data_IF_802960272046
#
_entry.id   IF_802960272046
#
_cell.length_a   1.000
_cell.length_b   1.000
_cell.length_c   1.000
_cell.angle_alpha   90.00
_cell.angle_beta   90.00
_cell.angle_gamma   90.00
#
_symmetry.space_group_name_H-M   'P 1'
#
loop_
_entity.id
_entity.type
_entity.pdbx_description
1 polymer ?
#
# COMPACT_ATOMS: atom_id res chain seq x y z
N UNK A 1 -8.67 22.47 5.21
CA UNK A 1 -10.06 22.08 5.85
C UNK A 1 -10.53 21.11 5.11
N UNK A 2 -10.84 19.99 5.18
CA UNK A 2 -11.85 18.50 5.28
C UNK A 2 -11.18 17.14 5.95
N UNK A 3 -10.87 16.92 6.90
CA UNK A 3 -11.02 15.32 7.56
C UNK A 3 -11.77 15.24 8.60
N UNK A 4 -12.71 14.86 8.30
CA UNK A 4 -13.71 14.34 8.80
C UNK A 4 -15.06 13.24 8.02
N UNK A 5 -14.99 12.24 8.11
CA UNK A 5 -15.82 11.01 7.66
C UNK A 5 -15.56 9.75 7.99
N UNK A 6 -14.67 9.09 8.51
CA UNK A 6 -13.97 7.70 8.69
C UNK A 6 -14.54 6.96 10.15
N UNK A 7 -14.40 7.73 11.40
CA UNK A 7 -13.95 7.70 12.46
C UNK A 7 -15.52 6.72 13.35
N UNK A 8 -16.45 6.70 12.52
CA UNK A 8 -17.83 6.04 12.84
C UNK A 8 -17.85 4.80 12.66
N UNK A 9 -17.40 3.97 12.39
CA UNK A 9 -17.28 2.47 11.87
C UNK A 9 -16.94 1.56 12.37
N UNK A 10 -15.39 1.37 13.09
CA UNK A 10 -15.16 0.29 13.70
C UNK A 10 -15.71 -0.08 15.34
N UNK A 11 -15.58 1.27 16.06
CA UNK A 11 -15.99 1.52 17.21
C UNK A 11 -17.95 0.83 17.39
N UNK A 12 -18.38 1.37 16.27
CA UNK A 12 -19.97 1.10 16.18
C UNK A 12 -20.01 -0.42 15.96
N UNK A 13 -19.54 -1.44 15.01
CA UNK A 13 -19.34 -2.67 15.11
C UNK A 13 -18.88 -3.23 17.05
N UNK A 14 -18.18 -2.59 17.15
CA UNK A 14 -17.67 -3.40 18.55
C UNK A 14 -18.73 -3.46 19.54
N UNK A 15 -19.31 -1.88 19.27
CA UNK A 15 -20.50 -1.65 20.60
C UNK A 15 -21.71 -2.98 20.07
N UNK A 16 -22.10 -3.29 18.81
CA UNK A 16 -22.95 -4.25 18.83
C UNK A 16 -22.27 -5.88 18.68
N UNK A 17 -21.07 -5.96 18.95
CA UNK A 17 -20.28 -7.08 19.18
C UNK A 17 -20.03 -7.26 21.18
N UNK A 18 -19.84 -6.48 21.49
CA UNK A 18 -19.41 -6.53 23.40
C UNK A 18 -20.66 -6.53 24.10
N UNK A 19 -21.79 -5.90 23.75
CA UNK A 19 -22.86 -6.13 24.30
C UNK A 19 -23.70 -7.08 25.36
N UNK A 20 -22.71 -8.57 25.39
CA UNK A 20 -23.49 -10.02 25.82
C UNK A 20 -22.09 -9.89 26.62
N UNK A 21 -22.34 -9.81 27.96
CA UNK A 21 -21.65 -10.60 29.12
C UNK A 21 -21.74 -9.61 30.29
N UNK A 22 -22.34 -8.17 30.33
CA UNK A 22 -22.37 -7.66 31.68
C UNK A 22 -24.02 -7.27 31.61
N UNK A 23 -24.77 -8.31 32.43
CA UNK A 23 -25.71 -7.78 32.68
C UNK A 23 -27.05 -8.84 33.87
N UNK A 24 -26.03 -9.86 34.78
CA UNK A 24 -26.48 -10.33 35.88
C UNK A 24 -27.06 -9.36 36.88
N UNK A 25 -28.15 -9.51 37.59
CA UNK A 25 -29.18 -9.75 38.78
C UNK A 25 -29.75 -8.23 38.51
N UNK A 26 -31.04 -8.15 37.91
CA UNK A 26 -31.99 -7.21 38.86
C UNK A 26 -32.90 -8.11 38.52
N UNK A 27 -34.44 -8.19 39.90
CA UNK A 27 -35.56 -9.02 39.68
C UNK A 27 -36.92 -7.98 39.36
N UNK A 28 -37.97 -8.92 38.63
CA UNK A 28 -39.43 -8.65 39.37
C UNK A 28 -39.69 -7.53 37.64
N UNK A 29 -41.01 -8.77 37.17
CA UNK A 29 -42.26 -8.45 36.40
C UNK A 29 -42.67 -9.43 35.55
N UNK A 30 -43.67 -10.20 36.17
CA UNK A 30 -44.54 -12.07 35.57
C UNK A 30 -45.09 -11.40 33.97
N UNK A 31 -44.80 -10.03 33.37
CA UNK A 31 -45.84 -9.72 32.04
C UNK A 31 -44.91 -9.42 31.37
N UNK A 32 -43.51 -8.66 31.37
CA UNK A 32 -42.85 -8.18 30.36
C UNK A 32 -41.85 -9.51 29.53
N UNK A 33 -42.03 -10.79 30.28
CA UNK A 33 -41.25 -11.96 29.54
C UNK A 33 -41.80 -11.89 28.26
N UNK A 34 -43.30 -12.16 27.65
CA UNK A 34 -43.38 -12.91 26.54
C UNK A 34 -43.17 -11.93 25.35
N UNK A 35 -42.97 -10.37 25.51
CA UNK A 35 -43.00 -9.46 24.74
C UNK A 35 -41.19 -9.53 24.47
N UNK A 36 -40.58 -9.27 25.66
CA UNK A 36 -38.94 -9.65 25.76
C UNK A 36 -38.54 -11.00 25.18
N UNK A 37 -39.18 -12.13 25.49
CA UNK A 37 -39.18 -13.19 24.63
C UNK A 37 -39.35 -13.33 23.10
N UNK A 38 -40.06 -12.43 22.40
CA UNK A 38 -40.32 -12.40 21.24
C UNK A 38 -39.48 -11.49 20.45
N UNK A 39 -38.70 -10.65 21.45
CA UNK A 39 -37.77 -9.63 21.28
C UNK A 39 -36.28 -10.41 20.77
N UNK A 40 -36.15 -11.13 21.43
CA UNK A 40 -35.04 -12.18 21.74
C UNK A 40 -35.01 -12.62 20.99
N UNK A 41 -36.05 -13.41 19.75
CA UNK A 41 -36.36 -14.29 19.34
C UNK A 41 -35.52 -14.14 17.72
N UNK A 42 -35.11 -13.23 17.31
CA UNK A 42 -34.07 -12.50 16.25
C UNK A 42 -33.10 -12.09 16.21
N UNK A 43 -32.58 -12.33 17.41
CA UNK A 43 -30.70 -12.00 17.83
C UNK A 43 -30.45 -12.90 16.59
N UNK A 44 -29.97 -12.75 15.58
CA UNK A 44 -29.40 -13.38 14.81
C UNK A 44 -27.87 -14.07 15.75
N UNK A 45 -27.52 -15.35 16.17
CA UNK A 45 -26.09 -15.77 16.38
C UNK A 45 -25.21 -15.71 15.08
N UNK A 46 -23.86 -14.52 15.81
CA UNK A 46 -23.33 -14.40 14.25
C UNK A 46 -22.14 -15.31 14.76
N UNK A 47 -21.99 -16.39 15.71
CA UNK A 47 -21.54 -17.66 15.98
C UNK A 47 -21.65 -18.94 14.87
N UNK A 48 -23.21 -18.72 14.74
CA UNK A 48 -23.87 -20.14 13.34
C UNK A 48 -23.41 -19.67 11.87
N UNK A 49 -22.69 -18.04 11.72
CA UNK A 49 -22.67 -18.32 10.47
C UNK A 49 -21.37 -19.38 10.26
N UNK A 50 -21.24 -19.88 9.05
CA UNK A 50 -20.50 -20.47 8.19
C UNK A 50 -18.76 -19.78 8.00
N UNK A 51 -18.18 -20.86 8.69
CA UNK A 51 -16.86 -20.21 8.68
C UNK A 51 -16.72 -19.05 7.24
N UNK A 52 -16.58 -19.31 6.13
CA UNK A 52 -16.53 -19.03 4.85
C UNK A 52 -17.03 -17.84 5.15
N UNK A 53 -17.87 -17.50 5.29
CA UNK A 53 -18.93 -16.29 5.89
C UNK A 53 -18.09 -14.98 6.58
N UNK A 54 -17.81 -15.86 7.71
CA UNK A 54 -16.90 -14.85 8.84
C UNK A 54 -15.21 -14.91 8.58
N UNK A 55 -14.67 -15.38 7.40
CA UNK A 55 -13.65 -15.13 7.52
C UNK A 55 -13.75 -13.72 6.11
N UNK A 56 -14.45 -13.90 4.90
CA UNK A 56 -14.93 -12.90 4.19
C UNK A 56 -15.14 -11.64 4.94
N UNK A 57 -16.11 -11.38 6.36
CA UNK A 57 -15.89 -10.60 6.82
C UNK A 57 -14.97 -9.87 7.37
N UNK A 58 -14.05 -10.74 8.02
CA UNK A 58 -12.76 -10.41 8.81
C UNK A 58 -11.51 -10.12 7.87
N UNK A 59 -11.58 -10.09 6.48
CA UNK A 59 -11.11 -10.15 5.66
C UNK A 59 -11.17 -8.67 5.19
N UNK A 60 -12.37 -8.10 5.72
CA UNK A 60 -12.55 -6.16 5.21
C UNK A 60 -12.21 -5.32 6.71
N UNK A 61 -11.45 -6.20 7.61
CA UNK A 61 -11.22 -5.29 8.94
C UNK A 61 -9.67 -4.95 8.58
N UNK A 62 -9.33 -3.55 9.11
CA UNK A 62 -8.25 -3.42 9.51
C UNK A 62 -7.18 -4.28 10.29
N UNK A 63 -5.96 -4.43 9.72
CA UNK A 63 -4.80 -5.31 10.42
C UNK A 63 -5.33 -4.64 12.06
N UNK A 64 -5.22 -4.07 12.06
CA UNK A 64 -5.22 -3.40 14.34
C UNK A 64 -6.39 -4.03 14.22
N UNK A 65 -8.13 -3.90 13.75
CA UNK A 65 -9.25 -4.34 14.29
C UNK A 65 -9.12 -6.13 14.38
N UNK A 66 -8.19 -6.76 13.15
CA UNK A 66 -8.26 -8.33 13.65
C UNK A 66 -7.36 -8.31 14.78
N UNK A 67 -6.09 -7.89 14.35
CA UNK A 67 -4.96 -8.16 16.04
C UNK A 67 -5.65 -7.96 17.02
N UNK A 68 -6.20 -6.88 17.32
CA UNK A 68 -7.00 -6.19 18.65
C UNK A 68 -7.96 -6.57 19.02
N UNK A 69 -8.97 -7.09 17.78
CA UNK A 69 -10.47 -7.08 18.68
C UNK A 69 -10.84 -8.50 18.13
N UNK A 70 -11.35 -8.79 16.61
CA UNK A 70 -12.27 -10.06 15.69
C UNK A 70 -10.76 -11.40 16.82
N UNK A 71 -9.99 -11.17 16.94
CA UNK A 71 -9.12 -12.08 17.96
C UNK A 71 -9.50 -12.60 19.48
N UNK A 72 -10.11 -11.61 19.98
CA UNK A 72 -10.70 -11.56 21.37
C UNK A 72 -11.84 -11.73 21.14
N UNK A 73 -13.13 -12.22 20.28
CA UNK A 73 -14.70 -12.26 20.39
C UNK A 73 -14.77 -13.44 20.68
N UNK A 74 -14.41 -14.79 20.04
CA UNK A 74 -14.86 -16.21 20.45
C UNK A 74 -13.65 -16.58 19.82
N UNK A 75 -13.67 -18.12 20.34
CA UNK A 75 -12.87 -19.43 19.81
C UNK A 75 -13.05 -19.57 18.24
N UNK A 76 -14.01 -19.41 17.44
CA UNK A 76 -13.70 -19.47 16.71
C UNK A 76 -13.10 -18.40 15.49
N UNK A 77 -13.66 -17.36 15.75
CA UNK A 77 -12.58 -16.08 15.20
C UNK A 77 -11.35 -16.11 15.78
N UNK A 78 -11.21 -16.06 16.65
CA UNK A 78 -9.51 -16.43 16.77
C UNK A 78 -9.10 -17.45 15.84
N UNK A 79 -9.44 -18.70 15.45
CA UNK A 79 -9.40 -19.23 14.79
C UNK A 79 -9.17 -19.40 13.64
N UNK A 80 -9.95 -18.62 13.56
CA UNK A 80 -9.81 -18.21 11.49
C UNK A 80 -9.03 -17.26 11.59
N UNK A 81 -8.39 -16.13 12.26
CA UNK A 81 -7.67 -15.18 12.48
C UNK A 81 -6.27 -15.84 12.39
N UNK A 82 -6.26 -17.12 12.90
CA UNK A 82 -4.69 -17.19 13.01
C UNK A 82 -4.69 -18.37 12.00
N UNK A 83 -5.67 -18.67 10.83
CA UNK A 83 -5.47 -18.92 9.25
C UNK A 83 -4.79 -18.33 8.52
N UNK A 84 -3.42 -19.05 7.83
CA UNK A 84 -2.49 -18.35 7.03
C UNK A 84 -3.64 -17.58 5.65
N UNK A 85 -4.37 -18.04 5.62
CA UNK A 85 -5.12 -17.98 3.95
C UNK A 85 -5.72 -15.80 4.86
N UNK A 86 -5.29 -15.83 6.02
CA UNK A 86 -5.86 -14.71 6.27
C UNK A 86 -4.88 -13.47 6.05
N UNK A 87 -3.40 -14.40 5.83
CA UNK A 87 -2.58 -13.14 5.75
C UNK A 87 -1.99 -13.04 4.28
N UNK A 88 -2.59 -13.45 3.30
CA UNK A 88 -2.02 -13.47 1.68
C UNK A 88 -1.27 -11.84 1.80
N UNK A 89 -2.23 -10.99 1.97
CA UNK A 89 -2.22 -9.75 1.55
C UNK A 89 -2.24 -8.59 2.82
N UNK A 90 -1.01 -7.72 3.01
CA UNK A 90 -0.79 -7.15 4.09
C UNK A 90 -0.61 -5.83 3.49
N UNK A 91 -1.70 -4.88 4.04
CA UNK A 91 -1.40 -3.54 3.96
C UNK A 91 -1.26 -2.72 6.13
N UNK A 92 0.20 -2.08 5.69
CA UNK A 92 0.55 -1.93 7.41
C UNK A 92 -0.16 -0.67 7.16
N UNK A 93 -0.20 0.29 5.89
CA UNK A 93 -0.47 2.18 6.04
C UNK A 93 -2.04 2.07 6.32
N UNK A 94 -2.53 0.97 7.23
CA UNK A 94 -4.19 1.38 7.26
C UNK A 94 -3.92 0.96 9.08
N UNK A 95 -3.01 0.98 9.53
CA UNK A 95 -1.97 0.69 11.03
C UNK A 95 -2.23 1.72 12.18
N UNK A 96 -3.17 2.20 12.44
CA UNK A 96 -2.99 3.89 13.16
C UNK A 96 -2.58 3.37 14.62
N UNK A 97 -1.40 2.65 14.47
CA UNK A 97 -0.70 2.18 15.64
C UNK A 97 1.07 3.07 16.34
N UNK A 98 0.83 4.56 16.48
CA UNK A 98 1.95 5.00 16.68
C UNK A 98 2.34 4.65 17.95
N UNK A 99 1.98 3.50 19.13
CA UNK A 99 2.11 3.07 20.06
C UNK A 99 2.76 1.82 20.30
N UNK A 100 3.01 1.05 19.10
CA UNK A 100 3.16 0.00 19.44
C UNK A 100 4.36 -0.35 18.69
N UNK A 101 5.59 -1.78 19.04
CA UNK A 101 6.22 -2.05 18.63
C UNK A 101 6.02 -2.72 17.02
N UNK A 102 5.64 -2.00 15.83
CA UNK A 102 5.19 -2.40 14.58
C UNK A 102 6.06 -2.74 13.91
N UNK A 103 7.31 -3.24 13.92
CA UNK A 103 8.00 -4.03 13.42
C UNK A 103 7.89 -5.10 13.94
N UNK A 104 7.86 -5.42 15.20
CA UNK A 104 7.34 -6.67 15.95
C UNK A 104 6.03 -7.36 15.58
N UNK A 105 4.97 -6.49 15.16
CA UNK A 105 3.76 -6.55 14.74
C UNK A 105 3.86 -7.24 13.48
N UNK A 106 5.05 -6.22 12.64
CA UNK A 106 4.81 -6.93 11.23
C UNK A 106 5.36 -7.98 10.96
N UNK A 107 6.47 -8.62 11.71
CA UNK A 107 7.15 -9.84 11.33
C UNK A 107 6.27 -11.09 11.97
N UNK A 108 5.33 -10.67 13.13
CA UNK A 108 4.32 -11.59 13.54
C UNK A 108 3.44 -12.29 11.92
N UNK A 109 3.07 -10.98 11.69
CA UNK A 109 1.65 -11.13 10.95
C UNK A 109 2.31 -11.84 8.97
N UNK A 110 3.77 -11.15 9.53
CA UNK A 110 4.48 -12.19 8.03
C UNK A 110 4.64 -14.04 8.63
N UNK A 111 4.79 -14.15 9.40
CA UNK A 111 4.83 -15.27 10.30
C UNK A 111 3.63 -16.61 10.11
N UNK A 112 2.53 -15.54 10.09
CA UNK A 112 1.24 -16.01 10.81
C UNK A 112 0.72 -16.22 9.20
N UNK A 113 1.42 -16.07 7.78
CA UNK A 113 1.00 -16.53 6.38
C UNK A 113 1.90 -17.69 6.67
N UNK A 114 2.93 -18.00 7.01
CA UNK A 114 3.17 -19.46 6.80
C UNK A 114 4.16 -19.96 5.42
N UNK A 115 4.41 -18.65 4.92
CA UNK A 115 5.14 -18.17 3.43
C UNK A 115 3.91 -18.01 2.26
N UNK A 116 2.92 -18.26 2.76
CA UNK A 116 1.84 -17.77 1.65
C UNK A 116 1.57 -16.53 1.37
N UNK A 117 2.40 -15.69 1.79
CA UNK A 117 2.70 -14.05 1.53
C UNK A 117 2.30 -13.79 0.16
N UNK A 118 1.58 -13.11 0.13
CA UNK A 118 1.36 -12.17 -1.35
C UNK A 118 1.67 -10.90 -1.87
N UNK A 119 1.36 -10.20 -1.38
CA UNK A 119 1.48 -9.04 -1.17
C UNK A 119 1.52 -8.25 0.00
N UNK A 120 2.35 -7.17 0.58
CA UNK A 120 2.79 -6.39 1.17
C UNK A 120 2.47 -5.12 1.36
N UNK A 121 1.99 -4.02 1.65
CA UNK A 121 2.41 -2.54 1.65
C UNK A 121 2.90 -1.97 3.02
N UNK A 122 4.25 -1.70 2.80
CA UNK A 122 4.73 -0.93 3.87
C UNK A 122 4.80 -0.21 4.39
N UNK A 123 4.73 0.60 5.39
CA UNK A 123 4.40 2.20 6.05
C UNK A 123 5.66 2.66 6.18
N UNK A 124 6.07 4.04 5.55
CA UNK A 124 7.01 4.91 5.84
C UNK A 124 8.07 4.86 7.56
N UNK A 125 7.44 4.66 8.09
CA UNK A 125 8.07 5.20 9.85
C UNK A 125 8.62 3.85 9.89
N UNK A 126 8.36 2.73 9.47
CA UNK A 126 8.53 1.43 10.41
C UNK A 126 9.58 0.75 9.03
N UNK A 127 10.01 0.91 7.89
CA UNK A 127 10.73 0.32 6.78
C UNK A 127 12.24 0.46 7.85
N UNK A 128 12.82 -0.47 7.28
CA UNK A 128 14.53 -0.60 7.39
C UNK A 128 15.04 -1.78 6.72
N UNK A 129 16.00 -1.79 6.45
CA UNK A 129 17.01 -2.97 5.87
C UNK A 129 16.54 -4.67 6.27
N UNK A 130 16.85 -4.42 7.63
CA UNK A 130 16.55 -5.68 8.54
C UNK A 130 14.56 -6.18 8.48
N UNK A 131 14.08 -5.35 8.13
CA UNK A 131 12.64 -5.51 8.16
C UNK A 131 12.29 -5.73 6.59
N UNK A 132 12.86 -5.22 5.77
CA UNK A 132 12.76 -5.32 4.02
C UNK A 132 12.95 -6.86 3.98
N UNK A 133 14.71 -7.20 4.30
CA UNK A 133 15.10 -8.28 4.06
C UNK A 133 13.94 -9.56 4.50
N UNK A 134 13.85 -9.32 5.65
CA UNK A 134 13.03 -10.15 6.76
C UNK A 134 11.38 -10.80 5.82
N UNK A 135 10.85 -9.92 5.19
CA UNK A 135 9.58 -9.54 4.46
C UNK A 135 9.95 -10.43 2.89
N UNK A 136 11.13 -10.13 2.19
CA UNK A 136 11.45 -10.46 0.91
C UNK A 136 11.80 -12.16 1.01
N UNK A 137 12.50 -12.51 2.59
CA UNK A 137 12.19 -13.97 2.22
C UNK A 137 11.51 -15.17 2.14
N UNK A 138 10.44 -14.36 1.55
CA UNK A 138 8.90 -14.94 1.40
C UNK A 138 8.88 -14.73 -0.63
N UNK A 139 8.13 -15.04 -1.24
CA UNK A 139 7.87 -15.69 -3.03
C UNK A 139 6.73 -14.50 -2.53
N UNK A 140 6.84 -13.25 -3.23
CA UNK A 140 6.17 -12.15 -3.14
C UNK A 140 5.74 -11.87 -4.24
N UNK A 141 4.30 -11.48 -4.74
CA UNK A 141 3.93 -11.05 -6.07
C UNK A 141 3.74 -9.36 -5.94
N UNK A 142 3.34 -9.05 -5.15
CA UNK A 142 3.45 -6.92 -4.58
C UNK A 142 4.10 -6.53 -3.50
N UNK A 143 4.89 -5.71 -3.93
CA UNK A 143 5.95 -5.17 -2.73
C UNK A 143 5.00 -3.42 -2.82
N UNK A 144 4.99 -2.97 -2.30
CA UNK A 144 5.06 -1.87 -1.41
C UNK A 144 5.61 -0.90 -0.25
N UNK A 145 6.43 -0.17 -0.84
CA UNK A 145 7.41 0.43 0.44
C UNK A 145 7.14 2.23 0.29
N UNK A 146 6.86 2.23 1.48
CA UNK A 146 6.82 4.26 1.82
C UNK A 146 8.38 4.28 2.25
N UNK A 147 8.88 4.94 2.01
CA UNK A 147 10.61 5.65 1.65
C UNK A 147 10.89 7.27 2.27
N UNK A 148 10.01 7.71 2.95
CA UNK A 148 9.66 9.11 3.66
C UNK A 148 11.40 9.05 4.40
N UNK A 149 11.47 8.25 4.80
CA UNK A 149 12.94 8.37 5.68
C UNK A 149 13.94 7.72 5.30
N UNK A 150 15.57 8.16 5.54
CA UNK A 150 16.57 7.45 5.01
C UNK A 150 17.04 6.14 5.69
N UNK A 151 15.81 5.72 6.22
CA UNK A 151 16.48 4.08 7.28
C UNK A 151 16.34 2.82 6.30
N UNK A 152 16.23 2.76 5.28
CA UNK A 152 16.34 1.76 4.37
C UNK A 152 17.62 2.28 3.18
N UNK A 153 18.96 1.64 2.89
CA UNK A 153 19.83 2.01 2.10
C UNK A 153 19.35 1.37 0.73
N UNK A 154 19.62 1.93 -0.24
CA UNK A 154 20.03 1.74 -1.78
C UNK A 154 20.43 0.03 -2.20
N UNK A 155 21.31 0.11 -1.39
CA UNK A 155 21.90 -1.54 -1.58
C UNK A 155 20.88 -2.38 -1.00
N UNK A 156 20.25 -2.03 0.59
CA UNK A 156 19.08 -3.20 0.71
C UNK A 156 18.19 -3.04 0.19
N UNK A 157 17.21 -1.86 -0.58
CA UNK A 157 16.26 -2.23 -1.74
C UNK A 157 16.79 -3.28 -2.68
N UNK A 158 18.18 -3.35 -2.92
CA UNK A 158 18.36 -4.16 -4.33
C UNK A 158 18.49 -5.31 -3.70
N UNK A 159 19.28 -5.48 -2.75
CA UNK A 159 19.58 -6.59 -1.78
C UNK A 159 17.88 -7.28 -1.26
N UNK A 160 17.04 -6.83 -1.33
CA UNK A 160 15.64 -7.17 -0.93
C UNK A 160 14.72 -7.78 -2.05
N UNK A 161 15.28 -7.45 -2.95
CA UNK A 161 14.31 -7.21 -4.16
C UNK A 161 14.90 -8.74 -5.24
N UNK A 162 16.00 -8.97 -5.08
CA UNK A 162 16.69 -9.84 -5.71
C UNK A 162 16.27 -11.29 -5.17
N UNK A 163 15.84 -11.36 -4.22
CA UNK A 163 14.87 -12.07 -3.17
C UNK A 163 13.65 -12.74 -4.06
N UNK A 164 13.05 -11.54 -4.19
CA UNK A 164 11.61 -11.86 -4.97
C UNK A 164 11.73 -11.87 -6.51
N UNK A 165 12.00 -12.98 -7.33
CA UNK A 165 12.29 -13.01 -8.59
C UNK A 165 10.70 -12.80 -9.23
N UNK A 166 9.89 -13.28 -9.03
CA UNK A 166 8.15 -13.39 -9.05
C UNK A 166 7.56 -12.14 -8.85
N UNK A 167 8.44 -11.32 -8.47
CA UNK A 167 7.33 -9.73 -8.45
C UNK A 167 6.93 -9.04 -9.78
N UNK A 168 5.71 -8.94 -9.72
CA UNK A 168 4.69 -8.10 -10.50
C UNK A 168 4.47 -7.22 -10.26
N UNK A 169 4.36 -6.37 -9.24
CA UNK A 169 3.70 -4.94 -8.52
C UNK A 169 5.28 -4.80 -7.46
N UNK A 170 5.62 -3.40 -7.99
CA UNK A 170 6.68 -2.88 -7.34
C UNK A 170 5.85 -0.94 -7.36
N UNK A 171 5.42 -0.76 -6.09
CA UNK A 171 5.36 1.12 -5.87
C UNK A 171 6.55 1.19 -4.37
N UNK A 172 6.72 2.41 -4.62
CA UNK A 172 7.43 3.10 -3.75
C UNK A 172 6.92 4.30 -3.77
N UNK A 173 6.43 5.10 -2.46
CA UNK A 173 5.81 6.26 -2.51
C UNK A 173 7.26 6.95 -1.59
N UNK A 174 6.62 8.31 -1.90
CA UNK A 174 7.71 9.05 -0.97
C UNK A 174 9.36 8.96 -0.55
N UNK A 175 9.65 8.26 -1.76
CA UNK A 175 11.59 7.74 -1.73
C UNK A 175 12.21 9.28 -1.78
N UNK A 176 13.15 9.45 -0.56
CA UNK A 176 14.03 9.86 -0.24
C UNK A 176 15.31 9.71 -1.03
N UNK A 177 15.63 8.77 -1.52
CA UNK A 177 16.94 8.41 -2.24
C UNK A 177 16.50 7.70 -3.40
N UNK A 178 17.99 7.87 -4.27
CA UNK A 178 17.71 7.13 -5.85
C UNK A 178 18.14 5.79 -5.74
N UNK A 179 16.96 5.13 -6.59
CA UNK A 179 17.42 3.79 -6.41
C UNK A 179 17.81 3.11 -7.72
N UNK A 180 18.35 2.04 -7.52
CA UNK A 180 18.97 1.03 -9.00
C UNK A 180 17.61 0.42 -9.90
N UNK A 181 16.85 1.25 -10.13
CA UNK A 181 16.12 1.18 -10.94
C UNK A 181 16.51 -0.40 -12.56
N UNK A 182 17.89 -0.26 -12.57
CA UNK A 182 18.35 -1.18 -13.40
C UNK A 182 18.68 -2.78 -12.69
N UNK A 183 18.87 -2.56 -11.87
CA UNK A 183 19.53 -3.49 -11.37
C UNK A 183 17.88 -4.04 -10.70
N UNK A 184 16.94 -3.37 -10.16
CA UNK A 184 15.73 -3.87 -9.75
C UNK A 184 14.81 -4.35 -10.76
N UNK A 185 14.82 -4.04 -12.38
CA UNK A 185 14.58 -4.88 -13.29
C UNK A 185 15.47 -5.77 -13.58
N UNK A 186 16.82 -6.12 -13.90
CA UNK A 186 16.92 -7.51 -14.11
C UNK A 186 17.00 -8.45 -13.05
N UNK A 187 16.65 -7.78 -11.40
CA UNK A 187 16.20 -9.12 -10.68
C UNK A 187 14.58 -9.67 -10.59
N UNK A 188 13.86 -8.80 -10.94
CA UNK A 188 12.14 -9.24 -10.95
C UNK A 188 11.59 -8.90 -12.93
N UNK A 189 12.53 -10.18 -14.12
CA UNK A 189 12.11 -10.36 -15.19
C UNK A 189 10.04 -10.02 -15.27
N UNK A 190 9.50 -10.13 -14.14
CA UNK A 190 8.01 -10.35 -14.59
C UNK A 190 7.19 -9.69 -14.00
N UNK A 191 7.97 -7.95 -14.24
CA UNK A 191 7.66 -6.95 -12.97
C UNK A 191 6.75 -6.33 -14.44
N UNK A 192 5.30 -5.92 -13.91
CA UNK A 192 4.28 -5.85 -14.70
C UNK A 192 4.02 -4.16 -14.53
N UNK A 193 3.94 -3.88 -13.25
CA UNK A 193 3.55 -2.58 -12.84
C UNK A 193 4.35 -2.20 -11.57
N UNK A 194 4.94 -0.60 -11.88
CA UNK A 194 5.79 -0.60 -11.79
C UNK A 194 5.56 1.15 -11.24
N UNK A 195 5.21 1.82 -9.96
CA UNK A 195 4.90 2.88 -9.20
C UNK A 195 5.82 3.67 -8.57
N UNK A 196 6.68 4.96 -9.07
CA UNK A 196 7.21 5.70 -8.69
C UNK A 196 6.71 6.58 -8.37
N UNK A 197 6.68 7.30 -6.74
CA UNK A 197 6.13 8.37 -6.52
C UNK A 197 7.52 9.23 -5.71
N UNK A 198 7.65 10.17 -6.40
CA UNK A 198 8.66 11.33 -5.73
C UNK A 198 7.84 11.89 -5.06
N UNK A 199 8.39 12.33 -3.97
CA UNK A 199 8.41 13.99 -3.08
C UNK A 199 8.88 15.33 -3.35
N UNK A 200 8.89 15.11 -4.59
CA UNK A 200 9.62 16.23 -5.47
C UNK A 200 9.00 17.37 -5.45
N UNK A 201 9.73 18.13 -4.26
CA UNK A 201 9.05 19.65 -3.75
C UNK A 201 7.46 19.43 -2.53
N UNK A 202 7.31 18.70 -2.16
CA UNK A 202 6.05 18.29 -1.49
C UNK A 202 6.32 18.61 -0.12
N UNK A 203 7.28 18.78 1.26
CA UNK A 203 7.79 19.46 1.81
C UNK A 203 7.40 20.96 1.65
N UNK A 204 5.93 21.95 2.35
CA UNK A 204 6.15 23.02 2.22
C UNK A 204 7.44 23.45 2.77
N UNK A 205 8.21 24.53 2.38
CA UNK A 205 9.18 25.29 2.71
C UNK A 205 8.33 25.94 3.45
N UNK A 206 8.42 25.39 4.92
CA UNK A 206 7.92 25.85 6.46
C UNK A 206 9.26 27.02 6.51
N UNK A 207 8.48 28.24 6.01
CA UNK A 207 8.85 29.49 6.59
C UNK A 207 10.87 28.91 7.52
N UNK A 208 11.76 28.60 6.87
CA UNK A 208 12.80 29.63 7.15
C UNK A 208 14.40 29.17 6.53
N UNK A 209 14.02 28.32 5.70
CA UNK A 209 14.79 27.53 5.11
C UNK A 209 15.07 28.14 3.92
N UNK A 210 16.35 28.94 3.31
CA UNK A 210 16.78 29.40 2.31
C UNK A 210 16.53 28.73 1.07
N UNK A 211 16.20 29.48 -0.22
CA UNK A 211 15.70 29.01 -1.41
C UNK A 211 16.99 28.27 -2.04
N UNK A 212 18.39 28.58 -1.41
CA UNK A 212 19.66 28.15 -2.01
C UNK A 212 20.01 26.81 -1.83
N UNK A 213 19.08 25.75 -1.32
CA UNK A 213 19.53 24.46 -0.69
C UNK A 213 19.27 23.56 -1.17
N UNK A 214 18.30 24.23 -2.62
CA UNK A 214 17.53 23.33 -3.78
C UNK A 214 19.05 23.01 -5.14
N UNK A 215 19.94 23.77 -4.83
CA UNK A 215 21.37 23.58 -5.76
C UNK A 215 21.86 21.74 -5.58
N UNK A 216 21.87 21.26 -5.08
CA UNK A 216 22.29 20.20 -4.23
C UNK A 216 21.55 18.86 -4.73
N UNK A 217 20.60 18.91 -5.72
CA UNK A 217 19.63 18.15 -5.97
C UNK A 217 20.12 17.31 -7.64
N UNK A 218 21.15 17.93 -7.79
CA UNK A 218 21.52 16.73 -9.29
C UNK A 218 20.65 18.01 -10.70
N UNK A 219 21.10 17.33 -12.05
CA UNK A 219 20.47 18.38 -12.66
C UNK A 219 18.79 18.76 -13.26
N UNK A 220 18.54 19.32 -13.64
CA UNK A 220 16.96 20.00 -13.72
C UNK A 220 16.57 18.83 -14.34
N UNK A 221 17.15 18.13 -15.16
CA UNK A 221 16.25 16.68 -16.05
C UNK A 221 17.16 15.83 -15.82
N UNK A 222 16.75 15.11 -16.22
CA UNK A 222 17.41 13.37 -15.23
C UNK A 222 16.74 12.21 -16.51
N UNK A 223 16.97 11.41 -17.07
CA UNK A 223 16.58 10.22 -18.09
C UNK A 223 17.03 8.91 -17.74
N UNK A 224 18.26 9.23 -16.45
CA UNK A 224 18.75 7.76 -16.22
C UNK A 224 17.63 6.95 -15.92
N UNK A 225 16.64 7.56 -14.90
CA UNK A 225 15.81 6.35 -14.65
C UNK A 225 14.55 5.41 -15.49
N UNK A 226 14.40 6.66 -16.22
CA UNK A 226 13.88 6.01 -17.45
C UNK A 226 14.42 5.06 -18.67
N UNK A 227 15.72 5.18 -19.28
CA UNK A 227 16.89 4.48 -19.43
C UNK A 227 16.90 2.85 -18.51
N UNK A 228 17.04 3.35 -17.51
CA UNK A 228 17.07 1.98 -17.04
C UNK A 228 16.21 1.26 -16.66
N UNK A 229 14.70 1.77 -16.55
CA UNK A 229 13.61 1.13 -16.82
C UNK A 229 13.27 0.56 -18.62
N UNK A 230 13.57 1.19 -19.47
CA UNK A 230 13.61 0.53 -20.47
C UNK A 230 14.42 -0.40 -20.87
N UNK A 231 15.49 -0.26 -20.59
CA UNK A 231 16.96 -1.02 -21.18
C UNK A 231 15.92 -2.74 -20.03
N UNK A 232 15.70 -2.77 -18.79
CA UNK A 232 15.52 -3.57 -17.85
C UNK A 232 13.55 -4.17 -17.42
N UNK A 233 13.04 -3.82 -18.23
CA UNK A 233 11.77 -4.09 -17.95
C UNK A 233 11.11 -3.83 -19.16
N UNK A 234 11.17 -5.00 -19.98
CA UNK A 234 10.57 -5.09 -21.26
C UNK A 234 8.96 -5.24 -20.97
N UNK A 235 8.92 -6.23 -20.06
CA UNK A 235 7.32 -6.53 -20.12
C UNK A 235 6.24 -5.50 -18.88
N UNK A 236 6.49 -4.87 -18.65
CA UNK A 236 5.88 -3.56 -18.26
C UNK A 236 4.44 -3.39 -18.64
N UNK A 237 3.53 -3.28 -18.04
CA UNK A 237 2.76 -2.87 -18.36
C UNK A 237 1.52 -1.49 -18.29
N UNK A 238 1.98 -1.69 -16.66
CA UNK A 238 2.26 -0.09 -15.75
C UNK A 238 3.02 0.52 -15.17
N UNK A 239 3.01 1.60 -15.89
CA UNK A 239 4.20 2.61 -15.10
C UNK A 239 3.64 3.77 -14.85
N UNK A 240 3.88 4.17 -13.66
CA UNK A 240 3.56 5.42 -13.10
C UNK A 240 4.94 5.96 -12.30
N UNK A 241 5.16 7.55 -12.50
CA UNK A 241 6.17 8.15 -12.58
C UNK A 241 5.88 9.92 -12.35
N UNK A 242 5.46 9.73 -10.54
CA UNK A 242 4.76 11.18 -9.99
C UNK A 242 6.16 11.97 -9.83
N UNK A 243 6.17 13.31 -10.45
CA UNK A 243 6.95 14.31 -9.82
C UNK A 243 8.39 14.00 -10.13
N UNK A 244 8.43 13.33 -11.38
CA UNK A 244 9.74 12.63 -11.49
C UNK A 244 10.36 14.09 -12.93
N UNK A 245 11.98 14.02 -13.11
CA UNK A 245 12.21 14.40 -14.04
C UNK A 245 13.02 13.96 -15.21
N UNK A 246 12.12 13.67 -15.83
CA UNK A 246 12.25 12.96 -17.64
C UNK A 246 11.54 13.66 -18.12
N UNK A 247 12.81 13.96 -18.96
CA UNK A 247 12.48 14.91 -20.01
C UNK A 247 11.70 14.07 -21.25
N UNK A 248 11.40 14.05 -22.45
CA UNK A 248 11.37 14.02 -23.68
C UNK A 248 12.00 13.01 -24.51
N UNK A 249 13.01 12.52 -24.07
CA UNK A 249 13.94 11.72 -24.27
C UNK A 249 13.94 10.62 -23.46
N UNK A 250 13.71 11.00 -22.31
CA UNK A 250 13.36 9.80 -21.38
C UNK A 250 12.33 8.99 -21.62
N UNK A 251 11.11 9.42 -21.90
CA UNK A 251 9.67 9.06 -22.04
C UNK A 251 9.89 7.96 -23.68
N UNK A 252 10.41 9.22 -24.60
CA UNK A 252 10.94 8.21 -25.59
C UNK A 252 10.93 7.03 -25.52
N UNK A 253 12.34 6.62 -24.89
CA UNK A 253 13.06 5.32 -24.40
C UNK A 253 12.59 4.20 -23.72
N UNK A 254 11.51 4.81 -22.29
CA UNK A 254 10.27 3.65 -22.27
C UNK A 254 9.67 3.77 -22.54
N UNK A 255 8.95 4.65 -24.36
CA UNK A 255 8.27 3.56 -25.36
C UNK A 255 8.20 2.97 -26.12
N UNK A 256 10.21 3.13 -26.12
CA UNK A 256 10.79 2.11 -27.25
C UNK A 256 11.19 0.97 -26.42
N UNK A 257 11.43 0.71 -25.69
CA UNK A 257 12.12 0.07 -24.68
C UNK A 257 10.89 -1.10 -23.63
N UNK A 258 9.28 -0.32 -23.13
CA UNK A 258 8.03 -1.25 -22.74
C UNK A 258 7.38 -1.04 -23.71
N UNK A 259 7.46 -2.64 -25.00
CA UNK A 259 6.03 -2.36 -26.02
C UNK A 259 5.46 -2.72 -25.43
N UNK A 260 4.77 -3.33 -24.35
CA UNK A 260 4.04 -4.05 -23.90
C UNK A 260 2.65 -2.93 -22.64
N UNK A 261 3.07 -1.45 -22.82
CA UNK A 261 2.94 -0.57 -22.24
C UNK A 261 1.44 -0.06 -22.25
N UNK A 262 0.88 -0.19 -21.54
CA UNK A 262 -0.45 0.06 -21.34
C UNK A 262 -1.56 1.14 -20.69
N UNK A 263 -1.01 1.54 -19.53
CA UNK A 263 -1.10 2.37 -18.66
C UNK A 263 0.45 3.49 -18.30
N UNK A 264 -0.04 4.75 -18.81
CA UNK A 264 0.91 5.88 -18.16
C UNK A 264 0.83 6.67 -17.05
N UNK A 265 1.44 6.84 -16.22
CA UNK A 265 1.27 8.27 -15.52
C UNK A 265 2.31 8.55 -15.14
N UNK A 266 2.54 10.25 -15.88
CA UNK A 266 3.59 11.00 -15.51
C UNK A 266 3.14 12.50 -14.78
N UNK A 267 1.74 12.47 -14.16
CA UNK A 267 1.39 13.70 -12.97
C UNK A 267 2.87 14.24 -12.70
N UNK A 268 2.71 15.66 -12.93
CA UNK A 268 3.85 16.30 -11.97
C UNK A 268 5.06 16.34 -12.87
N UNK A 269 4.73 15.42 -13.69
CA UNK A 269 6.18 15.62 -14.65
C UNK A 269 6.34 16.53 -15.83
N UNK A 270 6.62 17.82 -15.40
CA UNK A 270 7.00 19.27 -16.07
C UNK A 270 7.68 19.22 -16.84
N UNK A 271 8.52 18.64 -17.07
CA UNK A 271 9.72 18.48 -18.05
C UNK A 271 9.34 17.84 -19.44
N UNK A 272 8.23 17.28 -19.00
CA UNK A 272 7.39 16.41 -20.74
C UNK A 272 6.41 17.39 -21.19
N UNK A 273 6.79 17.66 -22.53
CA UNK A 273 5.90 18.25 -23.25
C UNK A 273 5.28 17.13 -24.49
N UNK A 274 3.95 16.96 -23.82
CA UNK A 274 3.20 15.59 -24.70
C UNK A 274 2.22 16.28 -25.95
N UNK A 275 3.45 16.59 -27.21
CA UNK A 275 2.98 17.21 -28.23
C UNK A 275 3.54 16.69 -29.44
N UNK A 276 2.96 16.80 -30.80
CA UNK A 276 3.82 16.59 -32.19
C UNK A 276 3.25 14.46 -31.71
N UNK A 277 4.47 14.52 -32.22
CA UNK A 277 4.89 12.71 -32.72
C UNK A 277 4.98 12.09 -31.31
N UNK A 278 5.57 12.86 -29.99
CA UNK A 278 5.19 12.73 -28.74
C UNK A 278 3.75 12.01 -28.49
N UNK A 279 3.03 12.86 -28.09
CA UNK A 279 1.62 12.93 -28.14
C UNK A 279 1.01 11.53 -29.28
N UNK A 280 1.51 11.66 -30.49
CA UNK A 280 0.46 10.89 -31.36
C UNK A 280 1.18 8.82 -30.62
N UNK A 281 2.91 9.19 -30.64
CA UNK A 281 3.15 7.38 -30.22
C UNK A 281 2.57 7.29 -28.75
N UNK A 282 2.40 8.38 -27.83
CA UNK A 282 1.42 7.85 -26.71
C UNK A 282 0.22 7.59 -26.73
N UNK A 283 -0.72 8.27 -27.36
CA UNK A 283 -1.99 7.89 -27.59
C UNK A 283 -2.14 6.47 -28.69
N UNK A 284 -1.15 6.39 -29.40
CA UNK A 284 -1.02 4.99 -30.32
C UNK A 284 -0.93 3.39 -29.36
N UNK A 285 -0.13 3.71 -28.14
CA UNK A 285 0.30 2.68 -27.56
C UNK A 285 0.18 2.36 -26.02
N UNK A 286 -0.70 3.67 -25.45
CA UNK A 286 -1.28 3.65 -24.44
C UNK A 286 -2.93 3.75 -24.45
N UNK A 287 -3.54 2.83 -23.40
CA UNK A 287 -5.02 2.36 -23.30
C UNK A 287 -5.18 4.09 -22.00
N UNK A 288 -4.54 4.30 -21.16
CA UNK A 288 -5.00 4.92 -20.32
C UNK A 288 -3.82 6.01 -20.02
N UNK A 289 -3.64 7.24 -20.42
CA UNK A 289 -2.45 8.49 -20.05
C UNK A 289 -2.88 9.50 -19.08
N UNK A 290 -2.76 9.25 -18.22
CA UNK A 290 -2.22 10.61 -16.91
C UNK A 290 -1.10 11.49 -17.13
N UNK A 291 -1.69 12.73 -17.80
CA UNK A 291 -1.21 14.03 -18.43
C UNK A 291 -0.03 14.59 -16.52
N UNK A 292 1.13 15.22 -17.42
CA UNK A 292 1.91 16.04 -16.42
C UNK A 292 0.67 17.17 -15.79
N UNK A 293 -0.34 17.57 -16.47
CA UNK A 293 -0.99 18.62 -15.61
C UNK A 293 -2.37 18.50 -14.84
N UNK A 294 -2.67 16.67 -14.97
CA UNK A 294 -3.73 15.85 -14.70
C UNK A 294 -4.22 16.23 -12.96
N UNK A 295 -5.22 16.31 -12.52
CA UNK A 295 -5.53 16.35 -11.23
C UNK A 295 -4.51 14.96 -10.02
N UNK A 296 -4.10 15.37 -9.13
CA UNK A 296 -3.79 13.89 -8.45
C UNK A 296 -4.56 14.02 -7.22
N UNK A 297 -6.26 14.03 -7.47
CA UNK A 297 -6.79 14.50 -6.00
C UNK A 297 -7.06 12.98 -6.02
N UNK A 298 -6.93 11.75 -6.65
CA UNK A 298 -6.97 10.59 -6.97
C UNK A 298 -5.88 9.82 -5.68
N UNK A 299 -4.83 10.42 -5.85
CA UNK A 299 -3.47 10.09 -5.20
C UNK A 299 -3.88 9.29 -3.70
N UNK A 300 -3.77 8.53 -3.33
CA UNK A 300 -4.03 8.10 -1.99
C UNK A 300 -3.54 9.18 -0.59
N UNK A 301 -2.09 9.04 -1.77
CA UNK A 301 -1.02 9.91 -0.61
C UNK A 301 -0.67 11.72 -0.54
N UNK A 302 -1.47 11.88 -1.41
CA UNK A 302 -1.91 13.75 -1.22
C UNK A 302 -2.46 13.67 0.32
N UNK A 303 -2.33 13.96 1.20
CA UNK A 303 -2.26 14.42 2.47
C UNK A 303 -2.06 14.31 3.59
N UNK A 304 -0.83 13.95 4.38
CA UNK A 304 0.48 13.80 4.52
C UNK A 304 1.29 14.51 4.97
#
# INVERSE_FOLDING_TARGET
MTASSKMTSSTTLLSLFMKEDEEGRNKKTTTSTTLESLLMKERRNWVDLPPELTTSILLRLSLTDILDNAQKVCKEWRRICKDPSMWRKINTRDCLMYNFDFVSMCRHIVDLSQGGLLEINVDEHFLSDSLLSYITDRNLRSLGLGMCFPRVTKLGVVNAIAKIPLLETLEVTHSCIKLDLKAIGHACPQLKTLKLNSLGRLWPASDKYDSNVLDDMGPLECDDDALAIAESMPKLHHLQLMANRLTNTGLNAILDGCPHLEHLDVRKCFRISLVGNLEKRCLEMIKELRRPGDSTADYPYNGV
#
